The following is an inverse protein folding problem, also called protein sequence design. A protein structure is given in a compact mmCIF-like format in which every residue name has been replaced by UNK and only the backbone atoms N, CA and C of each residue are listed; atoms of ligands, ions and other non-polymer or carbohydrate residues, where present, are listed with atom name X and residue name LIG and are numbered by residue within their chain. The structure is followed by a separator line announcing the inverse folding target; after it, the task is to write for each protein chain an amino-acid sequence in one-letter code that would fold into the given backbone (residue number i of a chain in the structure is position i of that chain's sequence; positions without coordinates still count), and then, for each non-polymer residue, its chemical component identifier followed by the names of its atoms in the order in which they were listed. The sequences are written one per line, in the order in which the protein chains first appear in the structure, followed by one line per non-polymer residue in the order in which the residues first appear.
data_IF_445115737298
#
_entry.id   IF_445115737298
#
_cell.length_a   1.000
_cell.length_b   1.000
_cell.length_c   1.000
_cell.angle_alpha   90.00
_cell.angle_beta   90.00
_cell.angle_gamma   90.00
#
_symmetry.space_group_name_H-M   'P 1'
#
loop_
_entity.id
_entity.type
_entity.pdbx_description
1 polymer ?
#
# COMPACT_ATOMS: atom_id res chain seq x y z
N UNK A 1 -0.64 -23.02 12.65
CA UNK A 1 -0.96 -23.85 11.40
C UNK A 1 -0.02 -23.31 10.58
N UNK A 2 0.17 -24.42 9.12
CA UNK A 2 1.27 -24.62 8.09
C UNK A 2 0.97 -24.66 6.90
N UNK A 3 -0.37 -23.57 6.71
CA UNK A 3 -0.83 -23.21 4.69
C UNK A 3 0.16 -22.74 3.82
N UNK A 4 0.28 -23.19 3.30
CA UNK A 4 1.21 -22.47 2.12
C UNK A 4 0.00 -21.15 1.10
N UNK A 5 -1.55 -21.94 0.98
CA UNK A 5 -1.92 -20.36 0.32
C UNK A 5 -3.58 -20.45 1.62
N UNK A 6 -4.66 -19.36 1.17
CA UNK A 6 -5.80 -18.85 1.85
C UNK A 6 -6.43 -20.40 1.23
N UNK A 7 -6.25 -21.08 0.16
CA UNK A 7 -7.29 -21.92 -0.33
C UNK A 7 -7.01 -23.41 0.30
N UNK A 8 -5.71 -23.55 0.17
CA UNK A 8 -5.40 -24.55 1.12
C UNK A 8 -5.90 -24.61 2.70
N UNK A 9 -6.24 -23.47 3.43
CA UNK A 9 -6.61 -23.18 4.67
C UNK A 9 -8.41 -23.64 4.64
N UNK A 10 -8.95 -23.00 3.29
CA UNK A 10 -10.24 -23.16 3.46
C UNK A 10 -10.84 -24.49 2.65
N UNK A 11 -9.69 -25.17 1.77
CA UNK A 11 -10.29 -26.98 1.46
C UNK A 11 -10.21 -27.74 2.71
N UNK A 12 -9.17 -27.09 3.58
CA UNK A 12 -9.01 -28.31 5.26
C UNK A 12 -10.07 -27.87 5.90
N UNK A 13 -10.67 -26.75 6.26
CA UNK A 13 -11.71 -26.71 6.81
C UNK A 13 -13.16 -27.47 6.11
N UNK A 14 -12.96 -27.14 5.21
CA UNK A 14 -14.03 -28.16 4.00
C UNK A 14 -14.08 -29.39 4.60
N UNK A 15 -12.80 -29.68 4.54
CA UNK A 15 -12.58 -31.09 4.76
C UNK A 15 -12.76 -31.90 6.23
N UNK A 16 -12.33 -31.74 6.89
CA UNK A 16 -12.81 -31.53 8.86
C UNK A 16 -14.27 -31.54 8.46
N UNK A 17 -15.55 -30.68 8.16
CA UNK A 17 -16.63 -30.38 7.97
C UNK A 17 -17.50 -31.87 7.60
N UNK A 18 -16.86 -32.01 6.30
CA UNK A 18 -17.33 -33.48 5.88
C UNK A 18 -16.79 -34.68 6.22
N UNK A 19 -15.85 -34.59 6.72
CA UNK A 19 -15.22 -35.82 7.33
C UNK A 19 -15.79 -36.37 8.53
N UNK A 20 -16.79 -35.37 9.51
CA UNK A 20 -18.09 -35.45 10.07
C UNK A 20 -19.12 -35.84 9.55
N UNK A 21 -19.66 -35.47 8.37
CA UNK A 21 -20.72 -35.30 7.50
C UNK A 21 -20.29 -35.72 6.14
N UNK A 22 -20.69 -36.49 5.29
CA UNK A 22 -20.34 -37.38 4.40
C UNK A 22 -20.83 -36.60 3.31
N UNK A 23 -22.39 -36.37 3.63
CA UNK A 23 -23.26 -35.72 2.61
C UNK A 23 -23.06 -34.03 2.97
N UNK A 24 -22.14 -33.50 3.60
CA UNK A 24 -21.98 -32.16 3.50
C UNK A 24 -21.47 -31.31 2.32
N UNK A 25 -22.34 -30.73 1.70
CA UNK A 25 -22.12 -30.05 0.52
C UNK A 25 -21.11 -28.91 0.24
N UNK A 26 -20.73 -28.35 -1.09
CA UNK A 26 -19.98 -26.77 -1.33
C UNK A 26 -21.22 -26.28 -0.56
N UNK A 27 -22.65 -26.22 -0.97
CA UNK A 27 -23.30 -25.47 -1.03
C UNK A 27 -23.72 -24.95 0.91
N UNK A 28 -23.74 -26.14 1.30
CA UNK A 28 -23.74 -26.17 2.98
C UNK A 28 -22.72 -25.30 3.45
N UNK A 29 -21.30 -25.98 2.66
CA UNK A 29 -20.07 -24.50 3.42
C UNK A 29 -20.40 -23.30 2.62
N UNK A 30 -20.73 -22.99 1.46
CA UNK A 30 -21.07 -21.54 1.45
C UNK A 30 -21.66 -20.65 2.29
N UNK A 31 -23.15 -21.37 2.83
CA UNK A 31 -24.24 -21.01 3.44
C UNK A 31 -23.35 -20.39 5.21
N UNK A 32 -22.92 -21.57 4.93
CA UNK A 32 -22.42 -21.43 6.36
C UNK A 32 -20.96 -20.68 7.07
N UNK A 33 -20.02 -20.27 6.03
CA UNK A 33 -19.31 -19.44 6.35
C UNK A 33 -19.80 -18.03 5.55
N UNK A 34 -21.12 -18.00 4.94
CA UNK A 34 -21.78 -16.52 4.55
C UNK A 34 -20.97 -16.17 3.22
N UNK A 35 -21.01 -16.81 2.26
CA UNK A 35 -20.32 -16.99 1.04
C UNK A 35 -21.35 -16.84 0.17
N UNK A 36 -21.27 -16.36 -1.19
CA UNK A 36 -21.92 -17.07 -2.30
C UNK A 36 -21.04 -18.17 -2.83
N UNK A 37 -22.02 -18.93 -3.61
CA UNK A 37 -21.33 -20.18 -4.58
C UNK A 37 -20.06 -19.93 -5.25
N UNK A 38 -20.31 -19.09 -5.74
CA UNK A 38 -19.36 -18.65 -6.72
C UNK A 38 -18.08 -17.43 -6.39
N UNK A 39 -18.45 -17.31 -5.52
CA UNK A 39 -17.23 -16.60 -4.63
C UNK A 39 -16.21 -17.64 -3.73
N UNK A 40 -17.13 -18.54 -3.29
CA UNK A 40 -16.06 -20.10 -2.78
C UNK A 40 -15.38 -20.72 -3.44
N UNK A 41 -16.41 -20.96 -4.61
CA UNK A 41 -15.50 -21.95 -5.82
C UNK A 41 -14.29 -21.08 -6.34
N UNK A 42 -14.11 -19.80 -6.25
CA UNK A 42 -12.98 -18.96 -6.67
C UNK A 42 -11.92 -18.92 -5.66
N UNK A 43 -12.57 -18.74 -4.61
CA UNK A 43 -11.58 -18.38 -3.26
C UNK A 43 -10.84 -20.21 -3.21
N UNK A 44 -11.87 -21.30 -3.42
CA UNK A 44 -11.21 -22.57 -2.82
C UNK A 44 -10.00 -23.16 -4.73
N UNK A 45 -10.02 -22.02 -5.52
CA UNK A 45 -9.25 -21.98 -6.62
C UNK A 45 -8.21 -21.32 -6.70
N UNK A 46 -8.03 -20.51 -5.16
CA UNK A 46 -6.87 -19.59 -5.39
C UNK A 46 -7.37 -18.27 -6.68
N UNK A 47 -8.48 -18.01 -7.09
CA UNK A 47 -8.58 -16.57 -8.11
C UNK A 47 -8.97 -15.73 -7.35
N UNK A 48 -9.47 -15.75 -6.34
CA UNK A 48 -9.88 -14.92 -5.18
C UNK A 48 -9.09 -14.22 -4.37
N UNK A 49 -8.89 -13.75 -3.87
CA UNK A 49 -7.94 -13.38 -2.02
C UNK A 49 -8.93 -12.92 -1.16
N UNK A 50 -9.39 -13.26 -0.12
CA UNK A 50 -10.31 -12.71 0.93
C UNK A 50 -9.72 -11.58 1.86
N UNK A 51 -11.10 -10.35 1.18
CA UNK A 51 -10.75 -8.95 2.25
C UNK A 51 -10.77 -9.66 3.61
N UNK A 52 -10.46 -8.50 4.68
CA UNK A 52 -10.40 -8.76 5.98
C UNK A 52 -11.63 -8.98 6.22
N UNK A 53 -12.85 -8.41 6.21
CA UNK A 53 -14.24 -8.51 6.51
C UNK A 53 -14.75 -10.34 6.28
N UNK A 54 -14.29 -11.03 5.00
CA UNK A 54 -14.14 -12.63 4.79
C UNK A 54 -13.47 -13.17 5.66
N UNK A 55 -11.79 -12.27 5.40
CA UNK A 55 -10.97 -12.65 6.90
C UNK A 55 -11.23 -12.90 8.27
N UNK A 56 -12.28 -12.32 9.08
CA UNK A 56 -12.97 -11.77 9.93
C UNK A 56 -13.93 -12.53 10.73
N UNK A 57 -14.63 -12.16 9.65
CA UNK A 57 -15.47 -13.59 9.61
C UNK A 57 -15.73 -15.20 9.45
N UNK A 58 -14.48 -15.09 8.69
CA UNK A 58 -14.22 -16.69 8.61
C UNK A 58 -13.42 -17.13 10.41
N UNK A 59 -12.54 -16.05 10.47
CA UNK A 59 -12.26 -16.56 11.89
C UNK A 59 -12.93 -16.73 12.98
N UNK A 60 -14.04 -15.84 13.06
CA UNK A 60 -15.03 -16.17 14.22
C UNK A 60 -15.97 -17.21 13.49
N UNK A 61 -16.07 -17.85 12.17
CA UNK A 61 -17.01 -18.92 12.08
C UNK A 61 -15.85 -20.50 12.56
N UNK A 62 -14.35 -20.47 12.43
CA UNK A 62 -13.51 -21.01 12.29
C UNK A 62 -13.12 -21.22 14.03
N UNK A 63 -13.50 -20.24 14.77
CA UNK A 63 -13.26 -20.16 16.08
C UNK A 63 -11.70 -19.85 15.95
N UNK A 64 -10.80 -19.57 15.31
CA UNK A 64 -9.51 -19.21 15.17
C UNK A 64 -8.73 -18.48 16.16
N UNK A 65 -7.63 -19.29 16.56
CA UNK A 65 -7.13 -18.48 17.99
C UNK A 65 -6.27 -16.79 17.04
N UNK A 66 -5.69 -16.46 18.09
CA UNK A 66 -5.13 -14.81 17.44
C UNK A 66 -3.91 -15.05 16.71
N UNK A 67 -3.23 -16.02 17.28
CA UNK A 67 -1.92 -16.69 16.23
C UNK A 67 -2.66 -17.30 15.00
N UNK A 68 -3.62 -17.60 14.77
CA UNK A 68 -3.92 -18.51 13.87
C UNK A 68 -4.51 -17.47 12.56
N UNK A 69 -5.54 -16.38 13.35
CA UNK A 69 -5.83 -15.12 12.38
C UNK A 69 -4.45 -14.67 12.02
N UNK A 70 -3.48 -14.30 12.80
CA UNK A 70 -2.37 -13.33 12.54
C UNK A 70 -1.71 -14.22 11.19
N UNK A 71 -1.02 -15.86 11.51
CA UNK A 71 -0.61 -16.64 10.18
C UNK A 71 -1.70 -16.84 8.99
N UNK A 72 -2.84 -16.55 9.22
CA UNK A 72 -4.09 -16.53 8.18
C UNK A 72 -4.02 -15.45 7.05
N UNK A 73 -3.70 -13.91 8.18
CA UNK A 73 -3.26 -12.48 7.44
C UNK A 73 -2.41 -12.72 6.84
N UNK A 74 -1.10 -13.04 7.37
CA UNK A 74 0.30 -13.07 6.47
C UNK A 74 -0.03 -13.93 5.47
N UNK A 75 -0.53 -14.92 5.61
CA UNK A 75 -0.99 -15.91 3.71
C UNK A 75 -1.58 -14.83 3.09
N UNK A 76 -2.86 -14.45 3.49
CA UNK A 76 -2.91 -13.18 2.11
C UNK A 76 -3.09 -11.98 2.04
N UNK A 77 -1.35 -11.42 2.50
CA UNK A 77 -1.16 -10.62 2.51
C UNK A 77 0.32 -10.97 1.10
N UNK A 78 0.96 -12.02 1.40
CA UNK A 78 1.75 -12.81 0.79
C UNK A 78 1.10 -13.40 -0.93
N UNK A 79 0.15 -13.73 -0.88
CA UNK A 79 -0.43 -14.06 -2.11
C UNK A 79 -0.63 -12.51 -2.73
N UNK A 80 -1.45 -11.41 -2.13
CA UNK A 80 -1.49 -10.42 -2.66
C UNK A 80 -0.19 -9.37 -3.23
N UNK A 81 0.58 -9.69 -2.63
CA UNK A 81 1.48 -9.35 -3.03
C UNK A 81 2.58 -10.01 -4.15
N UNK A 82 2.11 -11.09 -4.32
CA UNK A 82 2.54 -12.19 -5.65
C UNK A 82 1.48 -12.12 -6.61
N UNK A 83 0.21 -11.52 -6.61
CA UNK A 83 -0.77 -10.94 -7.62
C UNK A 83 0.10 -10.12 -8.32
N UNK A 84 0.10 -8.63 -7.22
CA UNK A 84 0.93 -8.08 -8.17
C UNK A 84 1.55 -7.65 -8.02
N UNK A 85 2.93 -8.41 -7.97
CA UNK A 85 4.29 -8.67 -8.79
C UNK A 85 4.12 -9.15 -9.96
N UNK A 86 2.73 -9.67 -10.40
CA UNK A 86 2.63 -10.35 -11.59
C UNK A 86 1.75 -8.87 -13.18
N UNK A 87 1.17 -7.84 -11.92
CA UNK A 87 0.74 -6.57 -12.56
C UNK A 87 1.38 -5.87 -13.19
N UNK A 88 1.19 -5.44 -14.30
CA UNK A 88 1.58 -4.65 -15.69
C UNK A 88 1.82 -3.07 -14.56
N UNK A 89 2.95 -2.74 -15.14
CA UNK A 89 3.52 -1.10 -14.81
C UNK A 89 2.46 0.08 -15.37
N UNK A 90 1.70 1.62 -14.72
CA UNK A 90 0.88 2.28 -14.84
C UNK A 90 1.46 3.30 -15.16
N UNK A 91 1.71 4.03 -16.40
CA UNK A 91 2.57 5.22 -16.82
C UNK A 91 0.80 6.16 -16.39
N UNK A 92 1.16 7.32 -15.29
CA UNK A 92 0.18 8.78 -15.34
C UNK A 92 -0.11 9.57 -16.12
N UNK A 93 -0.72 10.12 -16.75
CA UNK A 93 -0.57 11.71 -17.26
C UNK A 93 -0.62 12.86 -16.10
N UNK A 94 -0.22 13.91 -16.43
CA UNK A 94 -0.45 15.00 -15.36
C UNK A 94 -1.40 15.37 -14.68
N UNK A 95 -2.84 14.76 -15.58
CA UNK A 95 -4.07 15.41 -14.95
C UNK A 95 -4.44 13.97 -14.04
N UNK A 96 -4.08 12.86 -13.87
CA UNK A 96 -4.25 11.81 -13.06
C UNK A 96 -3.01 11.74 -11.96
N UNK A 97 -2.32 12.21 -12.08
CA UNK A 97 -1.41 12.44 -10.93
C UNK A 97 -1.67 13.37 -10.12
N UNK A 98 -2.28 15.06 -10.80
CA UNK A 98 -2.65 15.93 -10.23
C UNK A 98 -3.99 15.62 -9.30
N UNK A 99 -4.35 14.42 -9.75
CA UNK A 99 -5.94 14.27 -8.98
C UNK A 99 -5.47 13.27 -7.24
N UNK A 100 -4.05 12.64 -7.26
CA UNK A 100 -3.53 11.47 -6.73
C UNK A 100 -2.59 12.77 -5.51
N UNK A 101 -2.17 14.08 -5.93
CA UNK A 101 -0.80 14.57 -6.00
C UNK A 101 -1.07 15.15 -4.08
N UNK A 102 -2.24 14.98 -3.62
CA UNK A 102 -2.13 15.38 -2.29
C UNK A 102 -1.79 14.63 -1.17
N UNK A 103 -1.26 14.29 0.14
CA UNK A 103 -0.15 13.57 0.92
C UNK A 103 -1.32 12.22 1.60
N UNK A 104 -2.36 12.78 1.59
CA UNK A 104 -3.26 11.58 2.25
C UNK A 104 -3.46 10.68 1.16
N UNK A 105 -3.72 10.98 -0.10
CA UNK A 105 -4.25 10.09 -1.47
C UNK A 105 -2.82 8.96 -1.41
N UNK A 106 -1.89 10.20 -1.64
CA UNK A 106 -0.59 9.21 -2.21
C UNK A 106 0.00 8.56 -0.96
N UNK A 107 -0.46 8.45 0.47
CA UNK A 107 0.17 7.62 1.77
C UNK A 107 -1.00 6.16 1.29
N UNK A 108 -2.32 6.84 1.23
CA UNK A 108 -3.25 5.65 1.08
C UNK A 108 -3.06 4.53 0.09
N UNK A 109 -2.68 5.02 -1.05
CA UNK A 109 -1.67 4.61 -2.63
C UNK A 109 -0.89 3.25 -2.05
N UNK A 110 -0.08 4.03 -1.04
CA UNK A 110 1.14 3.69 -0.57
C UNK A 110 0.97 2.34 0.62
N UNK A 111 0.06 2.90 1.19
CA UNK A 111 -0.37 1.64 2.16
C UNK A 111 -0.89 0.40 1.89
N UNK A 112 -1.36 0.58 0.22
CA UNK A 112 -1.63 -1.03 -0.23
C UNK A 112 -0.57 -1.82 -0.71
N UNK A 113 0.96 -1.41 -0.43
CA UNK A 113 1.61 -1.87 -0.38
C UNK A 113 2.23 -2.65 0.55
N UNK A 114 1.42 -2.10 2.35
CA UNK A 114 1.73 -2.94 3.38
C UNK A 114 1.48 -4.63 3.66
N UNK A 115 2.24 -5.10 4.31
CA UNK A 115 2.24 -6.25 4.58
C UNK A 115 1.08 -6.70 5.49
N UNK A 116 0.62 -5.59 6.45
CA UNK A 116 -0.46 -6.02 7.19
C UNK A 116 -1.61 -5.20 6.63
N UNK A 117 -1.40 -5.31 5.39
CA UNK A 117 -2.65 -4.49 4.93
C UNK A 117 -4.15 -5.12 4.76
N UNK A 118 -4.85 -4.15 5.59
CA UNK A 118 -6.06 -4.56 5.73
C UNK A 118 -7.30 -3.92 4.73
N UNK A 119 -6.85 -2.99 4.56
CA UNK A 119 -7.63 -2.14 3.03
C UNK A 119 -9.13 -1.56 3.58
N UNK A 120 -9.32 -1.77 4.42
CA UNK A 120 -10.61 -1.08 4.78
C UNK A 120 -10.59 0.47 5.68
N UNK A 121 -11.53 1.24 5.07
CA UNK A 121 -11.80 2.75 5.55
C UNK A 121 -10.83 3.31 6.62
N UNK A 122 -11.76 2.40 7.50
CA UNK A 122 -11.50 2.30 9.22
C UNK A 122 -9.67 2.38 9.39
N UNK A 123 -9.09 0.99 8.58
CA UNK A 123 -8.09 0.70 9.21
C UNK A 123 -6.42 2.10 8.51
N UNK A 124 -6.95 2.69 7.26
CA UNK A 124 -6.19 3.91 6.61
C UNK A 124 -6.27 4.84 7.57
N UNK A 125 -7.60 5.21 8.16
CA UNK A 125 -7.82 5.89 9.01
C UNK A 125 -7.50 6.36 10.03
N UNK A 126 -7.04 4.95 11.04
CA UNK A 126 -6.72 4.72 12.15
C UNK A 126 -4.85 4.71 11.83
N UNK A 127 -4.41 3.90 10.82
CA UNK A 127 -2.97 4.45 10.37
C UNK A 127 -2.32 5.32 10.05
N UNK A 128 -3.53 6.63 9.50
CA UNK A 128 -2.69 7.46 8.75
C UNK A 128 -3.25 8.68 9.89
N UNK A 129 -3.88 8.35 10.74
CA UNK A 129 -4.78 9.89 12.02
C UNK A 129 -5.53 10.82 11.22
N UNK A 130 -6.18 10.47 10.18
CA UNK A 130 -7.03 10.96 9.34
C UNK A 130 -8.40 10.67 9.27
N UNK A 131 -9.52 11.59 9.30
CA UNK A 131 -10.95 11.22 9.29
C UNK A 131 -11.50 10.62 8.29
N UNK A 132 -12.58 9.44 8.40
CA UNK A 132 -12.77 8.63 7.11
C UNK A 132 -13.43 9.45 6.10
N UNK A 133 -13.93 10.49 6.25
CA UNK A 133 -14.41 11.08 5.19
C UNK A 133 -12.73 11.37 4.17
N UNK A 134 -11.86 12.19 4.61
CA UNK A 134 -10.75 11.88 3.56
C UNK A 134 -10.35 10.55 3.17
N UNK A 135 -10.23 10.07 3.77
CA UNK A 135 -9.94 8.49 3.11
C UNK A 135 -10.78 7.85 2.11
N UNK A 136 -12.05 8.11 2.44
CA UNK A 136 -13.32 7.58 1.44
C UNK A 136 -13.34 8.83 -0.09
N UNK A 137 -12.91 10.04 0.15
CA UNK A 137 -12.38 10.78 -1.10
C UNK A 137 -11.33 10.12 -1.82
N UNK A 138 -9.67 9.77 -1.21
CA UNK A 138 -8.72 9.61 -1.48
C UNK A 138 -8.99 7.96 -2.25
N UNK A 139 -9.35 7.61 -1.49
CA UNK A 139 -10.06 6.27 -3.15
C UNK A 139 -10.92 6.23 -3.43
N UNK A 140 -11.82 7.06 -3.39
CA UNK A 140 -12.72 7.57 -4.48
C UNK A 140 -11.89 7.73 -5.75
N UNK A 141 -10.47 8.90 -5.44
CA UNK A 141 -9.58 9.16 -6.60
C UNK A 141 -9.01 8.28 -7.03
N UNK A 142 -8.43 7.12 -6.60
CA UNK A 142 -7.57 5.98 -7.08
C UNK A 142 -8.37 4.97 -7.42
N UNK A 143 -9.87 4.97 -7.72
CA UNK A 143 -10.60 4.22 -8.35
C UNK A 143 -10.98 4.77 -9.61
N UNK A 144 -11.18 6.42 -9.53
CA UNK A 144 -11.72 7.24 -10.79
C UNK A 144 -10.74 7.28 -11.98
N UNK A 145 -8.97 6.96 -11.18
CA UNK A 145 -7.56 7.05 -11.94
C UNK A 145 -7.38 5.30 -12.35
N UNK A 146 -8.32 4.30 -11.83
CA UNK A 146 -7.76 3.05 -12.09
C UNK A 146 -6.59 2.21 -11.28
N UNK A 147 -6.66 2.71 -10.04
CA UNK A 147 -5.48 1.86 -9.51
C UNK A 147 -5.37 1.34 -8.63
N UNK A 148 -7.08 1.42 -8.20
CA UNK A 148 -7.59 0.63 -7.54
C UNK A 148 -8.77 0.22 -7.96
N UNK A 149 -9.58 -1.34 -7.57
CA UNK A 149 -10.68 -1.57 -7.84
C UNK A 149 -11.35 -1.75 -6.60
N UNK A 150 -12.88 -1.47 -6.87
CA UNK A 150 -13.48 -2.13 -4.90
C UNK A 150 -13.90 -3.33 -5.66
N UNK A 151 -13.85 -4.13 -4.93
CA UNK A 151 -14.70 -5.33 -4.96
C UNK A 151 -15.45 -5.11 -3.70
N UNK A 152 -16.33 -6.35 -3.80
CA UNK A 152 -17.59 -6.35 -2.36
C UNK A 152 -17.32 -6.14 -1.31
N UNK A 153 -15.69 -6.93 -1.08
CA UNK A 153 -15.50 -6.59 0.80
C UNK A 153 -14.20 -6.00 0.65
N UNK A 154 -13.32 -5.46 -0.37
CA UNK A 154 -12.00 -4.55 0.05
C UNK A 154 -12.10 -3.79 -1.57
N UNK A 155 -10.47 -3.36 -1.53
CA UNK A 155 -10.02 -2.91 -2.47
C UNK A 155 -8.64 -3.41 -3.04
N UNK A 156 -8.77 -4.00 -4.38
CA UNK A 156 -7.62 -4.27 -4.66
C UNK A 156 -6.63 -3.24 -5.55
N UNK A 157 -5.42 -3.43 -5.70
CA UNK A 157 -4.53 -2.65 -6.73
C UNK A 157 -4.63 -3.30 -7.84
N UNK A 158 -4.62 -1.96 -9.08
CA UNK A 158 -4.63 -2.68 -10.68
C UNK A 158 -3.42 -3.05 -11.29
N UNK A 159 -2.13 -2.22 -10.65
CA UNK A 159 -1.21 -2.41 -10.72
C UNK A 159 -0.03 -2.48 -10.03
N UNK A 160 1.39 -2.93 -10.86
CA UNK A 160 2.88 -3.40 -9.82
C UNK A 160 3.11 -2.05 -9.49
N UNK A 161 3.31 -1.22 -10.48
CA UNK A 161 3.99 0.41 -9.60
C UNK A 161 3.12 1.65 -10.49
N UNK A 162 3.88 2.54 -10.19
CA UNK A 162 2.79 3.97 -10.96
C UNK A 162 4.15 4.53 -11.33
N UNK A 163 4.41 5.19 -12.33
CA UNK A 163 4.99 5.89 -13.09
C UNK A 163 4.74 7.26 -13.75
N UNK A 164 5.38 8.21 -13.64
CA UNK A 164 4.45 9.82 -14.39
C UNK A 164 5.45 9.88 -15.49
N UNK A 165 4.93 10.36 -16.38
CA UNK A 165 5.42 11.21 -17.75
C UNK A 165 6.77 11.46 -17.22
N UNK A 166 8.13 10.96 -17.60
CA UNK A 166 8.95 11.95 -17.24
C UNK A 166 9.22 13.51 -18.31
N UNK A 167 9.70 13.98 -17.81
CA UNK A 167 10.53 15.45 -19.12
C UNK A 167 9.70 17.04 -18.79
N UNK A 168 8.64 16.65 -17.91
CA UNK A 168 8.11 18.64 -17.62
C UNK A 168 8.12 18.98 -15.98
N UNK A 169 8.60 20.06 -16.10
CA UNK A 169 8.18 20.79 -14.65
C UNK A 169 7.16 21.12 -14.37
N UNK A 170 6.06 19.95 -13.92
CA UNK A 170 4.44 20.11 -13.76
C UNK A 170 4.23 20.93 -12.57
N UNK A 171 3.58 22.20 -12.59
CA UNK A 171 2.73 22.35 -11.54
C UNK A 171 2.48 21.57 -10.39
N UNK A 172 1.94 20.02 -11.00
CA UNK A 172 1.93 19.09 -10.14
C UNK A 172 2.75 18.58 -9.28
N UNK A 173 4.19 18.34 -9.80
CA UNK A 173 5.36 17.99 -9.12
C UNK A 173 5.72 19.03 -8.00
N UNK A 174 5.42 20.37 -8.03
CA UNK A 174 5.91 20.77 -6.98
C UNK A 174 4.20 20.93 -6.21
N UNK A 175 3.19 20.82 -6.59
CA UNK A 175 2.13 21.13 -5.59
C UNK A 175 2.09 19.92 -4.50
N UNK A 176 2.89 18.84 -5.44
CA UNK A 176 2.95 17.21 -4.26
C UNK A 176 4.20 17.43 -3.67
N UNK A 177 5.34 18.04 -3.85
CA UNK A 177 6.46 18.51 -2.77
C UNK A 177 5.62 19.23 -1.53
N UNK A 178 4.88 20.21 -2.34
CA UNK A 178 4.76 21.52 -1.24
C UNK A 178 3.64 20.48 -0.20
N UNK A 179 2.85 19.53 -0.17
CA UNK A 179 1.96 18.70 0.54
C UNK A 179 3.14 18.18 1.30
N UNK A 180 4.36 17.58 0.76
CA UNK A 180 4.85 16.59 2.13
C UNK A 180 6.18 17.52 2.87
N UNK A 181 6.90 18.65 2.27
CA UNK A 181 7.69 19.41 3.04
C UNK A 181 6.80 19.65 4.29
N UNK A 182 5.71 19.96 4.77
CA UNK A 182 5.07 20.67 5.80
C UNK A 182 4.90 19.50 6.92
N UNK A 183 4.95 18.12 6.60
CA UNK A 183 4.77 16.86 7.48
C UNK A 183 6.30 16.80 8.19
N UNK A 184 7.15 17.33 7.38
CA UNK A 184 8.94 17.26 8.08
C UNK A 184 8.66 18.15 8.84
N UNK A 185 8.01 19.55 8.89
CA UNK A 185 8.20 20.33 9.92
C UNK A 185 7.45 19.62 11.15
N UNK A 186 5.95 19.58 11.07
CA UNK A 186 5.54 18.52 11.65
C UNK A 186 6.14 17.47 12.36
N UNK A 187 6.49 16.52 11.61
CA UNK A 187 7.82 15.92 12.45
C UNK A 187 8.76 15.99 13.67
N UNK A 188 9.03 17.44 13.46
CA UNK A 188 9.74 17.54 14.81
C UNK A 188 8.95 18.07 15.84
N UNK A 189 7.91 18.35 15.99
CA UNK A 189 7.39 18.21 17.15
C UNK A 189 6.77 17.10 17.63
N UNK A 190 5.92 16.43 16.87
CA UNK A 190 5.34 15.24 16.80
C UNK A 190 5.48 14.30 16.89
N UNK A 191 6.75 13.79 16.55
CA UNK A 191 7.98 12.15 15.97
C UNK A 191 8.34 12.35 17.31
N UNK A 192 8.81 11.36 17.92
CA UNK A 192 9.82 10.79 18.96
C UNK A 192 11.41 10.64 18.50
N UNK A 193 12.57 11.69 18.74
CA UNK A 193 13.44 12.08 18.50
C UNK A 193 14.65 10.36 17.90
N UNK A 194 14.35 9.30 18.77
CA UNK A 194 14.38 8.32 18.46
C UNK A 194 13.51 7.40 16.97
N UNK A 195 12.95 7.58 16.74
CA UNK A 195 11.73 7.15 15.43
C UNK A 195 11.52 8.90 14.15
N UNK A 196 13.02 9.37 14.17
CA UNK A 196 12.65 10.35 13.07
C UNK A 196 14.70 10.45 12.94
N UNK A 197 14.70 10.73 11.66
CA UNK A 197 16.24 11.19 11.43
C UNK A 197 15.40 12.89 10.63
N UNK A 198 16.19 13.62 11.31
CA UNK A 198 15.74 15.12 10.55
C UNK A 198 17.06 15.63 10.99
N UNK A 199 17.55 15.35 9.83
CA UNK A 199 19.30 16.10 9.48
C UNK A 199 19.55 17.50 8.36
N UNK A 200 20.84 17.89 8.91
CA UNK A 200 20.60 19.88 8.08
C UNK A 200 22.27 19.46 7.50
N UNK A 201 23.01 20.12 6.17
CA UNK A 201 23.88 20.43 6.11
C UNK A 201 24.50 21.15 5.44
N UNK A 202 24.65 22.64 5.46
CA UNK A 202 24.96 23.64 4.54
C UNK A 202 26.38 23.73 4.49
N UNK A 203 26.98 23.94 3.24
CA UNK A 203 28.58 24.01 2.55
C UNK A 203 27.99 24.60 0.96
N UNK A 204 29.81 24.99 0.84
CA UNK A 204 29.76 25.47 -0.82
C UNK A 204 30.28 24.46 -1.34
N UNK A 205 29.75 24.65 -2.89
CA UNK A 205 30.64 23.69 -3.50
C UNK A 205 30.64 24.43 -4.92
N UNK A 206 31.50 24.10 -5.77
CA UNK A 206 31.72 24.47 -7.29
C UNK A 206 30.20 24.41 -7.84
N UNK A 207 30.00 25.35 -8.59
CA UNK A 207 28.80 25.25 -9.56
C UNK A 207 28.65 24.13 -10.67
N UNK A 208 29.61 23.72 -11.07
CA UNK A 208 29.98 22.48 -12.12
C UNK A 208 29.89 21.26 -11.57
N UNK A 209 29.65 21.17 -10.33
CA UNK A 209 29.77 19.79 -9.39
C UNK A 209 27.86 19.51 -9.27
N UNK A 210 27.34 20.88 -9.51
CA UNK A 210 25.91 20.41 -8.58
C UNK A 210 25.09 19.39 -9.51
N UNK A 211 24.97 18.94 -10.74
CA UNK A 211 25.02 17.59 -11.29
C UNK A 211 25.62 16.51 -10.56
N UNK A 212 26.84 16.70 -10.21
CA UNK A 212 27.44 15.11 -9.60
C UNK A 212 26.23 14.83 -7.94
N UNK A 213 26.42 15.86 -7.41
CA UNK A 213 25.61 15.97 -6.15
C UNK A 213 24.29 15.27 -6.36
N UNK A 214 23.58 16.04 -7.71
CA UNK A 214 22.19 15.34 -7.99
C UNK A 214 21.93 14.02 -8.53
N UNK A 215 22.97 13.20 -8.89
CA UNK A 215 23.27 12.14 -9.33
C UNK A 215 23.38 11.45 -8.28
N UNK A 216 24.29 11.71 -6.93
CA UNK A 216 23.99 11.37 -5.89
C UNK A 216 23.01 10.83 -4.77
N UNK A 217 22.69 12.08 -4.48
CA UNK A 217 20.79 11.63 -3.73
C UNK A 217 19.78 11.14 -4.93
N UNK A 218 19.74 10.87 -6.32
CA UNK A 218 19.04 9.94 -7.08
C UNK A 218 19.66 8.63 -6.79
N UNK A 219 20.73 8.12 -6.84
CA UNK A 219 21.10 7.27 -6.46
C UNK A 219 20.58 6.63 -4.79
N UNK A 220 20.99 7.36 -4.30
CA UNK A 220 20.60 7.42 -2.39
C UNK A 220 19.25 7.29 -2.87
N UNK A 221 18.68 7.60 -3.05
CA UNK A 221 16.73 7.50 -3.27
C UNK A 221 17.00 6.17 -3.51
N UNK A 222 17.42 5.89 -5.11
CA UNK A 222 17.05 4.47 -5.81
C UNK A 222 17.55 3.77 -4.79
N UNK A 223 18.35 3.72 -3.78
CA UNK A 223 18.62 2.37 -3.18
C UNK A 223 17.93 1.99 -2.24
N UNK A 224 17.28 3.15 -1.65
CA UNK A 224 15.97 3.02 -0.41
C UNK A 224 14.84 2.42 -0.64
N UNK A 225 14.33 2.96 -1.72
CA UNK A 225 13.07 2.39 -2.83
C UNK A 225 13.32 0.82 -2.85
N UNK A 226 14.72 0.55 -3.74
CA UNK A 226 14.77 -0.85 -3.56
C UNK A 226 14.91 -1.99 -2.19
N UNK A 227 15.68 -1.13 -1.15
CA UNK A 227 15.03 -2.11 -0.04
C UNK A 227 14.14 -2.16 0.57
N UNK A 228 13.15 -1.27 0.06
CA UNK A 228 11.48 -1.25 0.84
C UNK A 228 10.97 -2.42 -0.32
N UNK A 229 11.25 -2.51 -1.36
CA UNK A 229 10.76 -3.52 -2.57
C UNK A 229 11.08 -4.68 -1.82
N UNK A 230 12.58 -4.76 -1.18
CA UNK A 230 12.74 -6.27 -1.15
C UNK A 230 12.52 -6.45 0.18
N UNK A 231 11.61 -6.14 1.39
CA UNK A 231 11.22 -6.25 2.43
C UNK A 231 10.36 -7.11 3.03
N UNK A 232 10.87 -8.22 3.81
CA UNK A 232 9.56 -9.24 4.12
C UNK A 232 8.63 -8.52 4.72
N UNK A 233 8.69 -7.65 5.42
CA UNK A 233 7.76 -7.24 6.19
C UNK A 233 8.05 -5.40 6.33
N UNK A 234 6.74 -4.87 5.78
CA UNK A 234 6.52 -3.21 5.22
C UNK A 234 5.21 -2.83 6.19
N UNK A 235 5.44 -3.06 7.83
CA UNK A 235 4.06 -2.50 8.09
C UNK A 235 4.39 -0.84 8.82
N UNK A 236 5.47 -0.27 8.33
CA UNK A 236 5.42 1.05 8.71
C UNK A 236 5.57 1.83 7.13
N UNK A 237 4.79 3.49 7.31
CA UNK A 237 5.23 3.99 6.17
C UNK A 237 5.93 5.18 6.69
N UNK A 238 7.07 5.79 5.87
CA UNK A 238 8.05 6.64 6.17
C UNK A 238 7.69 7.70 4.81
N UNK A 239 8.28 8.71 4.92
CA UNK A 239 8.23 9.85 3.89
C UNK A 239 9.21 10.24 4.17
N UNK A 240 10.14 10.45 3.09
CA UNK A 240 12.19 10.90 3.38
C UNK A 240 11.93 12.55 1.98
N UNK A 241 11.76 13.17 2.60
CA UNK A 241 12.21 14.49 1.94
C UNK A 241 13.61 14.93 2.13
N UNK A 242 14.34 15.26 0.82
CA UNK A 242 15.53 15.46 0.21
C UNK A 242 15.36 16.91 -0.53
N UNK A 243 15.92 17.75 0.23
CA UNK A 243 15.81 19.53 -0.83
C UNK A 243 17.63 19.83 -1.37
N UNK A 244 17.84 20.13 -2.16
CA UNK A 244 19.47 20.68 -2.06
C UNK A 244 18.98 21.90 -3.47
N UNK A 245 19.23 22.90 -3.35
CA UNK A 245 19.19 24.06 -3.44
C UNK A 245 20.02 25.22 -2.85
N UNK A 246 20.22 26.03 -4.28
CA UNK A 246 21.07 27.00 -3.71
C UNK A 246 20.40 28.15 -2.51
N UNK A 247 21.10 28.92 -1.81
CA UNK A 247 20.70 29.95 -0.60
C UNK A 247 21.45 31.40 -1.27
N UNK A 248 21.80 31.13 -2.09
CA UNK A 248 22.58 32.86 -2.69
C UNK A 248 21.71 32.82 -4.04
N UNK A 249 21.66 34.22 -4.54
CA UNK A 249 21.50 35.01 -5.62
C UNK A 249 21.86 33.94 -6.85
N UNK A 250 21.38 33.18 -7.54
CA UNK A 250 21.61 33.45 -9.00
C UNK A 250 21.41 34.66 -9.82
N UNK A 251 22.23 35.26 -9.73
CA UNK A 251 21.79 36.25 -10.76
C UNK A 251 21.84 35.57 -12.39
N UNK A 252 20.33 36.44 -12.32
CA UNK A 252 19.84 35.69 -13.48
C UNK A 252 20.71 36.17 -15.04
N UNK A 253 21.71 35.32 -15.83
CA UNK A 253 21.53 35.66 -16.64
C UNK A 253 21.29 36.71 -17.67
N UNK A 254 21.04 37.53 -17.71
CA UNK A 254 20.46 37.96 -19.15
C UNK A 254 20.66 37.73 -20.40
#
# INVERSE_FOLDING_TARGET
MNYSSFSDFLHDKYLERRNKNSSYSLRAFSRDIGVSSGRLTNLLKGRDIPGQETVERFSSVFELSNDEIMALKHIVASQRYLKRKGAGDKQLTDQEFKLISDWRTWCIYTLFQATDFEGSAIWFSKKLKIDLESVLASLEKLCSIDLITRTDDFYELNCSSVTTTNDVPSQTIRDFHKEFIPLGQKAMEEVAIHERDISSLTFCIDKSQVAEYKKLISEFRSRLSHMATQAEVADELYQLNIQFFPLQNQESSK
#
